data_IF_570801577618
#
_entry.id   IF_570801577618
#
_cell.length_a   1.000
_cell.length_b   1.000
_cell.length_c   1.000
_cell.angle_alpha   90.00
_cell.angle_beta   90.00
_cell.angle_gamma   90.00
#
_symmetry.space_group_name_H-M   'P 1'
#
loop_
_entity.id
_entity.type
_entity.pdbx_description
1 polymer ?
#
# COMPACT_ATOMS: atom_id res chain seq x y z
N UNK A 1 0.05 8.49 -5.88
CA UNK A 1 -0.71 7.40 -4.99
C UNK A 1 -1.60 7.57 -4.88
N UNK A 2 -2.41 8.48 -4.51
CA UNK A 2 -4.21 8.32 -3.88
C UNK A 2 -4.61 7.82 -5.32
N UNK A 3 -4.12 8.40 -6.51
CA UNK A 3 -5.33 8.56 -7.65
C UNK A 3 -5.37 7.21 -7.80
N UNK A 4 -4.56 6.14 -8.13
CA UNK A 4 -3.97 5.04 -8.45
C UNK A 4 -4.69 4.14 -7.30
N UNK A 5 -4.69 4.65 -6.04
CA UNK A 5 -5.75 3.83 -5.06
C UNK A 5 -7.01 3.30 -5.07
N UNK A 6 -7.46 4.55 -5.55
CA UNK A 6 -9.02 4.96 -5.90
C UNK A 6 -9.07 4.08 -7.38
N UNK A 7 -8.23 4.42 -8.39
CA UNK A 7 -8.70 3.39 -9.60
C UNK A 7 -8.51 1.98 -9.37
N UNK A 8 -7.93 1.58 -8.38
CA UNK A 8 -7.75 -0.18 -7.97
C UNK A 8 -8.73 -0.31 -6.87
N UNK A 9 -9.26 0.41 -6.10
CA UNK A 9 -10.02 0.16 -4.82
C UNK A 9 -11.40 -0.98 -4.90
N UNK A 10 -11.28 -1.93 -4.43
CA UNK A 10 -12.08 -3.33 -4.32
C UNK A 10 -11.95 -3.37 -2.62
N UNK A 11 -13.46 -3.68 -2.13
CA UNK A 11 -13.81 -3.59 -0.42
C UNK A 11 -13.24 -5.04 -0.37
N UNK A 12 -12.83 -6.37 -1.33
CA UNK A 12 -12.40 -7.71 -1.17
C UNK A 12 -11.24 -7.54 -1.01
N UNK A 13 -10.18 -6.52 -1.39
CA UNK A 13 -9.18 -6.68 -1.49
C UNK A 13 -8.34 -5.41 -0.35
N UNK A 14 -7.35 -6.36 -0.12
CA UNK A 14 -6.11 -5.55 1.23
C UNK A 14 -4.86 -4.78 0.35
N UNK A 15 -5.07 -3.68 0.81
CA UNK A 15 -3.98 -2.59 0.48
C UNK A 15 -3.05 -1.95 1.24
N UNK A 16 -1.58 -2.48 1.16
CA UNK A 16 -0.71 -1.81 1.74
C UNK A 16 0.39 -0.63 1.00
N UNK A 17 -0.24 0.38 1.87
CA UNK A 17 0.45 1.59 0.92
C UNK A 17 2.12 1.58 2.16
N UNK A 18 3.32 2.01 1.21
CA UNK A 18 4.39 2.12 1.77
C UNK A 18 4.81 3.08 0.81
N UNK A 19 5.28 4.33 2.07
CA UNK A 19 6.37 5.46 1.40
C UNK A 19 7.93 4.94 1.76
N UNK A 20 8.51 5.65 0.36
CA UNK A 20 10.19 5.29 0.28
C UNK A 20 10.92 6.20 1.59
N UNK A 21 11.86 5.91 1.92
CA UNK A 21 12.63 6.79 2.85
C UNK A 21 13.49 8.27 2.55
N UNK A 22 13.05 8.45 1.57
CA UNK A 22 13.27 9.51 0.99
C UNK A 22 11.95 10.90 1.31
N UNK A 23 10.99 9.94 2.09
CA UNK A 23 9.42 10.59 2.54
C UNK A 23 9.38 10.80 3.72
N UNK A 24 9.18 12.08 4.31
CA UNK A 24 9.49 12.96 5.69
C UNK A 24 8.30 11.86 6.13
N UNK A 25 8.45 12.36 7.58
CA UNK A 25 7.40 11.85 8.83
C UNK A 25 6.07 12.18 8.63
N UNK A 26 6.18 13.81 8.25
CA UNK A 26 5.00 14.06 7.93
C UNK A 26 4.01 14.05 6.18
N UNK A 27 4.49 13.57 5.42
CA UNK A 27 3.83 12.88 4.42
C UNK A 27 3.56 11.68 4.26
N UNK A 28 3.92 10.92 5.39
CA UNK A 28 3.74 9.63 6.27
C UNK A 28 2.70 10.15 6.96
N UNK A 29 2.72 10.75 7.30
CA UNK A 29 1.33 11.21 8.34
C UNK A 29 0.17 11.82 7.82
N UNK A 30 0.22 12.56 7.04
CA UNK A 30 -0.76 13.42 5.67
C UNK A 30 -1.60 12.06 4.74
N UNK A 31 -0.97 11.13 4.61
CA UNK A 31 -1.05 9.96 3.84
C UNK A 31 -1.82 9.26 4.64
N UNK A 32 -1.48 8.69 6.04
CA UNK A 32 -2.85 8.25 7.22
C UNK A 32 -3.60 8.98 7.35
N UNK A 33 -3.71 10.37 7.02
CA UNK A 33 -4.94 10.95 7.90
C UNK A 33 -5.82 11.14 6.69
N UNK A 34 -5.30 11.10 5.13
CA UNK A 34 -6.01 11.09 3.79
C UNK A 34 -6.81 9.38 4.09
N UNK A 35 -6.01 8.52 4.03
CA UNK A 35 -7.04 6.97 4.36
C UNK A 35 -7.90 7.34 5.81
N UNK A 36 -7.96 7.52 6.78
CA UNK A 36 -8.48 7.87 7.84
C UNK A 36 -9.70 8.57 7.42
N UNK A 37 -9.31 9.89 6.77
CA UNK A 37 -10.19 10.93 6.15
C UNK A 37 -11.42 10.04 5.43
N UNK A 38 -11.23 9.38 4.32
CA UNK A 38 -11.93 8.20 3.38
C UNK A 38 -12.99 7.12 4.11
N UNK A 39 -14.04 7.40 4.29
CA UNK A 39 -15.44 6.75 5.06
C UNK A 39 -15.49 5.25 4.49
N UNK A 40 -15.10 5.23 3.76
CA UNK A 40 -15.02 4.01 2.70
C UNK A 40 -14.12 3.07 2.87
N UNK A 41 -12.85 3.68 3.29
CA UNK A 41 -11.40 3.00 3.71
C UNK A 41 -11.46 2.61 4.99
N UNK A 42 -12.07 3.49 5.80
CA UNK A 42 -11.95 3.45 7.62
C UNK A 42 -13.42 2.21 7.41
N UNK A 43 -14.24 2.07 6.36
CA UNK A 43 -15.61 1.36 7.01
C UNK A 43 -15.17 -0.60 6.41
N UNK A 44 -14.17 -0.59 5.59
CA UNK A 44 -13.34 -1.82 5.25
C UNK A 44 -12.76 -2.07 5.83
N UNK A 45 -11.85 -1.19 6.48
CA UNK A 45 -10.34 -1.14 6.82
C UNK A 45 -9.17 -1.94 6.19
N UNK A 46 -9.40 -1.89 5.09
CA UNK A 46 -8.68 -2.72 4.18
C UNK A 46 -7.73 -2.09 3.17
N UNK A 47 -7.44 -1.02 3.87
CA UNK A 47 -5.81 0.10 3.60
C UNK A 47 -5.25 0.13 4.23
N UNK A 48 -3.85 -0.13 4.56
CA UNK A 48 -2.77 -0.06 5.88
C UNK A 48 -1.70 1.07 5.47
N UNK A 49 -1.66 1.83 6.12
CA UNK A 49 0.14 2.30 6.07
C UNK A 49 0.96 1.87 6.72
N UNK A 50 1.78 1.59 5.84
CA UNK A 50 3.80 1.73 6.97
C UNK A 50 4.59 2.43 7.58
N UNK A 51 4.43 2.29 8.80
CA UNK A 51 4.76 3.20 9.67
C UNK A 51 5.99 3.47 9.70
N UNK A 52 6.94 2.18 9.95
CA UNK A 52 8.63 2.49 9.45
C UNK A 52 8.85 2.76 8.21
N UNK A 53 9.63 3.37 7.77
CA UNK A 53 10.36 3.51 6.80
C UNK A 53 11.47 3.12 6.67
N UNK A 54 11.78 2.02 5.33
CA UNK A 54 13.31 1.04 5.24
C UNK A 54 13.39 1.88 4.21
N UNK A 55 15.18 2.27 3.27
CA UNK A 55 15.00 2.42 2.26
C UNK A 55 15.52 1.22 1.17
N UNK A 56 14.08 1.50 0.24
CA UNK A 56 14.36 0.85 -0.77
C UNK A 56 15.07 1.04 -2.12
N UNK A 57 16.27 0.23 -2.21
CA UNK A 57 16.90 0.49 -3.59
C UNK A 57 16.39 0.25 -4.85
N UNK A 58 15.53 0.53 -5.62
CA UNK A 58 15.11 -0.21 -6.63
C UNK A 58 15.72 -1.39 -7.49
N UNK A 59 16.98 -0.94 -7.38
CA UNK A 59 17.76 -2.27 -8.30
C UNK A 59 18.71 -2.71 -7.37
N UNK A 60 18.32 -2.87 -5.98
CA UNK A 60 19.56 -4.04 -4.99
C UNK A 60 18.42 -4.73 -4.16
N UNK A 61 18.76 -5.76 -3.06
CA UNK A 61 18.54 -6.69 -2.68
C UNK A 61 17.29 -5.84 -1.70
N UNK A 62 17.13 -4.81 -1.43
CA UNK A 62 16.48 -4.24 -0.75
C UNK A 62 14.89 -3.98 -1.02
N UNK A 63 14.97 -4.10 -2.67
CA UNK A 63 13.33 -4.44 -3.26
C UNK A 63 12.74 -5.53 -2.74
N UNK A 64 13.33 -6.73 -2.99
CA UNK A 64 12.68 -8.24 -2.55
C UNK A 64 13.13 -7.72 -1.09
N UNK A 65 13.51 -7.04 -0.05
CA UNK A 65 13.11 -7.11 1.00
C UNK A 65 12.25 -6.51 1.51
N UNK A 66 11.75 -5.47 0.85
CA UNK A 66 10.51 -4.95 1.06
C UNK A 66 9.40 -5.47 0.52
N UNK A 67 9.31 -6.24 -0.42
CA UNK A 67 8.11 -6.86 -0.73
C UNK A 67 8.08 -8.05 0.15
N UNK A 68 9.09 -8.91 0.60
CA UNK A 68 8.87 -9.95 1.46
C UNK A 68 8.19 -9.29 3.17
N UNK A 69 8.93 -8.24 3.09
CA UNK A 69 8.27 -7.43 4.75
C UNK A 69 6.96 -6.98 4.36
N UNK A 70 6.29 -6.45 3.21
CA UNK A 70 5.17 -6.10 2.80
C UNK A 70 3.81 -7.53 2.70
N UNK A 71 4.29 -8.56 2.59
CA UNK A 71 3.78 -9.69 2.33
C UNK A 71 3.77 -10.19 3.78
N UNK A 72 5.21 -10.22 4.76
CA UNK A 72 4.71 -10.55 6.27
C UNK A 72 3.49 -9.90 6.82
N UNK A 73 3.67 -7.95 6.24
CA UNK A 73 2.72 -7.74 7.07
C UNK A 73 1.13 -8.51 6.77
N UNK A 74 1.13 -8.02 5.53
CA UNK A 74 -0.11 -8.77 4.96
C UNK A 74 -0.74 -9.65 5.38
N UNK A 75 0.16 -10.45 5.40
CA UNK A 75 -0.45 -11.87 6.30
C UNK A 75 -0.62 -11.69 7.89
N UNK A 76 -0.29 -10.98 8.59
CA UNK A 76 -0.39 -10.60 9.97
C UNK A 76 -1.77 -9.84 10.08
N UNK A 77 -2.03 -9.15 9.14
CA UNK A 77 -3.30 -8.25 9.14
C UNK A 77 -4.48 -8.93 8.57
N UNK A 78 -4.46 -9.97 7.46
CA UNK A 78 -5.50 -10.92 6.88
C UNK A 78 -4.66 -11.80 5.99
N UNK A 79 -5.06 -13.01 5.74
CA UNK A 79 -4.49 -14.18 5.32
C UNK A 79 -5.38 -14.37 3.75
N UNK A 80 -6.69 -13.85 4.12
CA UNK A 80 -7.31 -14.43 3.36
C UNK A 80 -7.46 -13.60 1.86
N UNK A 81 -6.35 -13.66 1.31
CA UNK A 81 -5.96 -13.18 -0.15
C UNK A 81 -5.81 -14.53 -1.26
N UNK A 82 -5.64 -14.37 -2.03
CA UNK A 82 -4.97 -15.61 -3.39
C UNK A 82 -3.67 -15.09 -3.97
N UNK A 83 -3.70 -13.50 -4.21
CA UNK A 83 -2.56 -12.76 -5.05
C UNK A 83 -2.00 -11.53 -4.67
N UNK A 84 -0.62 -11.73 -4.79
CA UNK A 84 0.38 -10.55 -4.28
C UNK A 84 0.71 -9.75 -5.54
N UNK A 85 0.19 -8.49 -5.65
CA UNK A 85 0.93 -7.68 -6.56
C UNK A 85 1.51 -6.45 -5.95
N UNK A 86 2.54 -6.49 -6.69
CA UNK A 86 3.49 -4.51 -6.46
C UNK A 86 2.91 -3.94 -7.39
N UNK A 87 2.68 -2.42 -6.59
CA UNK A 87 2.45 -1.60 -7.51
C UNK A 87 3.43 -0.40 -7.15
N UNK A 88 3.83 0.49 -8.09
CA UNK A 88 4.72 1.88 -7.98
C UNK A 88 3.42 2.92 -7.97
N UNK A 89 4.17 4.34 -7.40
CA UNK A 89 3.18 5.16 -7.66
C UNK A 89 2.90 5.69 -9.31
N UNK A 90 3.82 5.00 -10.33
CA UNK A 90 3.64 5.41 -11.51
C UNK A 90 3.07 4.74 -12.44
N UNK A 91 2.27 3.30 -11.98
CA UNK A 91 1.37 2.43 -12.26
C UNK A 91 -0.11 2.92 -12.71
N UNK A 92 -0.64 2.55 -13.82
CA UNK A 92 -2.08 2.55 -13.64
C UNK A 92 -2.92 1.79 -14.35
N UNK A 93 -3.40 1.32 -13.95
CA UNK A 93 -4.64 0.27 -14.44
C UNK A 93 -5.20 0.21 -16.05
N UNK A 94 -4.96 -0.22 -16.71
CA UNK A 94 -5.79 -0.11 -17.93
C UNK A 94 -7.21 -0.82 -18.03
N UNK A 95 -7.63 -1.70 -17.04
CA UNK A 95 -8.78 -2.26 -17.41
C UNK A 95 -9.40 -2.52 -15.99
N UNK A 96 -10.40 -2.72 -15.86
CA UNK A 96 -11.33 -2.81 -14.90
C UNK A 96 -11.17 -3.73 -13.84
N UNK A 97 -11.77 -3.77 -12.80
CA UNK A 97 -11.37 -5.25 -11.83
C UNK A 97 -12.67 -6.32 -12.08
N UNK A 98 -13.68 -6.10 -12.60
CA UNK A 98 -14.95 -6.59 -13.01
C UNK A 98 -14.39 -7.44 -14.33
#
# INVERSE_FOLDING_TARGET
MTRLLKAIYHPRNQYLLQLDDCSSDSERMDLALYVKSNIVFEEFGNVNVVGKSYAINKMGSSSLSASLHAIALLLKVNSDWDWFFTLSASDYPLMTQD
#
